data_IF_224627658015
#
_entry.id   IF_224627658015
#
_cell.length_a   1.000
_cell.length_b   1.000
_cell.length_c   1.000
_cell.angle_alpha   90.00
_cell.angle_beta   90.00
_cell.angle_gamma   90.00
#
_symmetry.space_group_name_H-M   'P 1'
#
loop_
_entity.id
_entity.type
_entity.pdbx_description
1 polymer ?
#
# COMPACT_ATOMS: atom_id res chain seq x y z
N UNK A 1 -14.52 -12.25 14.00
CA UNK A 1 -13.47 -11.53 13.42
C UNK A 1 -12.64 -11.52 11.93
N UNK A 2 -12.97 -11.20 11.10
CA UNK A 2 -12.09 -11.14 10.27
C UNK A 2 -10.67 -11.43 10.28
N UNK A 3 -10.07 -12.35 9.26
CA UNK A 3 -8.79 -11.89 9.38
C UNK A 3 -7.72 -10.54 8.76
N UNK A 4 -8.27 -9.90 7.97
CA UNK A 4 -8.43 -8.40 8.12
C UNK A 4 -8.50 -7.59 9.15
N UNK A 5 -9.24 -7.61 10.59
CA UNK A 5 -9.38 -7.01 11.14
C UNK A 5 -8.28 -7.49 12.51
N UNK A 6 -7.91 -8.31 12.23
CA UNK A 6 -6.57 -9.20 12.86
C UNK A 6 -5.48 -7.85 12.55
N UNK A 7 -5.12 -8.17 11.23
CA UNK A 7 -3.87 -7.35 10.52
C UNK A 7 -4.17 -6.07 10.73
N UNK A 8 -4.96 -5.23 10.63
CA UNK A 8 -5.28 -3.79 11.16
C UNK A 8 -5.16 -3.17 12.67
N UNK A 9 -5.81 -4.52 13.37
CA UNK A 9 -5.43 -4.19 14.68
C UNK A 9 -4.04 -4.30 14.91
N UNK A 10 -3.30 -5.04 14.20
CA UNK A 10 -1.78 -5.04 14.41
C UNK A 10 -0.96 -4.17 14.13
N UNK A 11 -1.45 -3.25 12.82
CA UNK A 11 -1.11 -2.43 11.84
C UNK A 11 -1.12 -1.20 13.21
N UNK A 12 -2.20 -0.62 13.65
CA UNK A 12 -2.57 0.48 14.30
C UNK A 12 -1.55 0.03 15.53
N UNK A 13 -1.04 -0.76 15.70
CA UNK A 13 -0.26 -0.82 17.57
C UNK A 13 0.76 -0.59 16.90
N UNK A 14 1.29 -0.34 15.54
CA UNK A 14 2.91 0.21 14.89
C UNK A 14 2.84 1.56 15.22
N UNK A 15 3.51 1.90 16.38
CA UNK A 15 4.12 3.49 15.89
C UNK A 15 4.90 4.50 14.16
N UNK A 16 5.02 3.34 13.98
CA UNK A 16 5.86 3.76 12.38
C UNK A 16 4.22 3.75 11.69
N UNK A 17 3.66 3.09 11.48
CA UNK A 17 2.39 2.50 10.65
C UNK A 17 1.34 3.43 11.05
N UNK A 18 0.74 4.01 12.07
CA UNK A 18 -0.46 4.44 12.56
C UNK A 18 -0.17 5.80 12.92
N UNK A 19 0.90 6.48 11.75
CA UNK A 19 0.99 7.97 11.97
C UNK A 19 1.07 8.20 10.66
N UNK A 20 0.77 7.91 9.73
CA UNK A 20 0.40 7.85 8.58
C UNK A 20 -1.19 7.93 8.32
N UNK A 21 -1.72 9.67 7.80
CA UNK A 21 -2.91 9.95 7.79
C UNK A 21 -3.07 10.57 6.78
N UNK A 22 -4.30 10.45 5.85
CA UNK A 22 -4.49 11.57 4.93
C UNK A 22 -5.02 13.23 5.91
N UNK A 23 -3.47 14.04 4.89
CA UNK A 23 -3.92 15.18 5.44
C UNK A 23 -5.25 15.83 4.63
N UNK A 24 -5.14 17.18 4.92
CA UNK A 24 -6.49 18.27 4.08
C UNK A 24 -5.99 17.99 2.39
N UNK A 25 -4.99 18.44 1.89
CA UNK A 25 -4.60 18.43 0.59
C UNK A 25 -5.13 16.58 0.01
N UNK A 26 -4.36 15.80 0.55
CA UNK A 26 -4.46 14.59 0.24
C UNK A 26 -6.10 13.75 0.35
N UNK A 27 -7.12 14.15 0.93
CA UNK A 27 -8.03 13.93 1.35
C UNK A 27 -9.04 14.77 -0.22
N UNK A 28 -8.93 15.77 -0.09
CA UNK A 28 -9.28 16.75 -0.81
C UNK A 28 -8.62 16.39 -2.50
N UNK A 29 -7.96 16.03 -2.48
CA UNK A 29 -7.11 15.40 -4.05
C UNK A 29 -8.54 13.55 -4.58
N UNK A 30 -8.80 13.09 -3.27
CA UNK A 30 -9.61 11.68 -3.28
C UNK A 30 -10.69 12.34 -3.63
N UNK A 31 -11.46 13.53 -3.04
CA UNK A 31 -12.44 14.08 -3.05
C UNK A 31 -12.44 14.73 -4.63
N UNK A 32 -12.06 15.51 -5.13
CA UNK A 32 -11.80 16.32 -6.29
C UNK A 32 -11.65 14.54 -7.76
N UNK A 33 -10.81 13.87 -7.26
CA UNK A 33 -10.49 12.82 -8.39
C UNK A 33 -11.62 11.74 -8.48
N UNK A 34 -12.59 11.50 -7.22
CA UNK A 34 -13.28 10.57 -7.34
C UNK A 34 -12.51 9.23 -7.00
N UNK A 35 -13.26 7.75 -6.90
CA UNK A 35 -12.68 6.85 -6.22
C UNK A 35 -12.15 6.08 -7.46
N UNK A 36 -12.97 5.78 -8.59
CA UNK A 36 -12.48 5.21 -9.80
C UNK A 36 -10.88 5.57 -9.78
N UNK A 37 -10.35 6.78 -10.10
CA UNK A 37 -9.18 7.46 -10.27
C UNK A 37 -8.40 7.23 -8.99
N UNK A 38 -8.86 7.25 -7.89
CA UNK A 38 -8.08 6.89 -7.24
C UNK A 38 -7.37 5.26 -7.03
N UNK A 39 -8.48 4.90 -6.92
CA UNK A 39 -8.49 2.63 -7.84
C UNK A 39 -7.26 2.73 -8.90
N UNK A 40 -7.61 3.16 -10.16
CA UNK A 40 -7.26 3.21 -11.05
C UNK A 40 -5.56 3.76 -10.97
N UNK A 41 -5.07 5.14 -10.16
CA UNK A 41 -3.94 5.28 -9.66
C UNK A 41 -3.10 3.64 -8.32
N UNK A 42 -3.94 3.20 -7.62
CA UNK A 42 -3.46 2.49 -6.70
C UNK A 42 -2.97 0.89 -7.56
N UNK A 43 -3.93 0.69 -8.35
CA UNK A 43 -3.73 -0.30 -9.54
C UNK A 43 -2.30 -0.07 -10.20
N UNK A 44 -2.12 0.61 -10.89
CA UNK A 44 -1.00 1.28 -11.92
C UNK A 44 0.42 1.38 -10.99
N UNK A 45 0.28 1.78 -9.76
CA UNK A 45 1.57 1.93 -8.55
C UNK A 45 1.75 0.67 -8.16
N UNK A 46 0.83 -0.20 -7.80
CA UNK A 46 1.16 -1.63 -7.45
C UNK A 46 1.61 -2.72 -8.81
N UNK A 47 1.25 -2.67 -9.69
CA UNK A 47 1.63 -3.08 -11.16
C UNK A 47 2.92 -2.73 -11.52
N UNK A 48 3.60 -1.79 -11.39
CA UNK A 48 4.24 -0.64 -11.77
C UNK A 48 5.70 -0.64 -10.90
N UNK A 49 5.45 -0.50 -9.70
CA UNK A 49 6.75 -0.61 -8.24
C UNK A 49 6.53 -1.38 -7.08
N UNK A 50 5.33 -2.58 -7.48
CA UNK A 50 5.42 -3.62 -6.41
C UNK A 50 5.03 -5.26 -7.23
N UNK A 51 4.46 -5.19 -8.38
CA UNK A 51 4.36 -6.17 -8.81
C UNK A 51 5.70 -7.11 -8.84
N UNK A 52 6.66 -6.46 -10.03
CA UNK A 52 7.96 -7.43 -10.36
C UNK A 52 8.42 -8.10 -9.66
N UNK A 53 9.47 -9.34 -9.43
CA UNK A 53 9.70 -9.97 -8.24
C UNK A 53 11.00 -9.15 -7.53
N UNK A 54 11.55 -8.15 -8.49
CA UNK A 54 12.54 -7.69 -8.00
C UNK A 54 12.26 -6.23 -8.44
N UNK A 55 11.45 -5.27 -7.75
CA UNK A 55 11.12 -4.08 -7.86
C UNK A 55 12.44 -2.87 -7.54
N UNK A 56 12.24 -1.99 -8.87
CA UNK A 56 13.27 -1.25 -8.40
C UNK A 56 13.33 -0.31 -7.25
N UNK A 57 14.58 -0.62 -6.41
CA UNK A 57 14.60 0.47 -5.16
C UNK A 57 13.63 -0.44 -4.20
N UNK A 58 13.41 -1.57 -3.81
CA UNK A 58 12.75 -2.25 -2.67
C UNK A 58 12.81 -1.58 -1.70
N UNK A 59 11.89 -1.17 -0.86
CA UNK A 59 12.37 -0.80 0.68
C UNK A 59 11.60 0.82 0.42
N UNK A 60 11.85 1.34 -0.60
CA UNK A 60 11.51 2.85 -1.33
C UNK A 60 10.82 2.82 -2.34
N UNK A 61 10.58 2.03 -3.12
CA UNK A 61 9.76 2.47 -4.45
C UNK A 61 8.44 2.85 -4.26
N UNK A 62 7.60 3.25 -3.39
CA UNK A 62 6.89 3.90 -2.69
C UNK A 62 7.07 5.21 -2.09
N UNK A 63 7.03 6.53 -2.59
CA UNK A 63 6.89 8.24 -1.55
C UNK A 63 6.37 7.69 -0.52
N UNK A 64 6.90 8.53 1.09
CA UNK A 64 6.05 8.83 1.92
C UNK A 64 4.81 9.94 1.90
N UNK A 65 4.80 10.32 0.89
CA UNK A 65 4.16 11.70 0.62
C UNK A 65 3.95 11.94 -0.68
N UNK A 66 2.88 13.28 -1.11
CA UNK A 66 2.75 13.65 -2.28
C UNK A 66 1.67 12.46 -3.12
N UNK A 67 1.12 11.74 -2.77
CA UNK A 67 -0.09 11.23 -2.93
C UNK A 67 -0.76 9.97 -2.45
N UNK A 68 -2.20 10.36 -1.87
CA UNK A 68 -2.67 9.63 -0.64
C UNK A 68 -2.84 8.11 -1.05
N UNK A 69 -2.58 7.42 -2.19
CA UNK A 69 -2.14 5.83 -2.21
C UNK A 69 -1.18 5.85 -2.00
N UNK A 70 -0.01 6.66 -1.71
CA UNK A 70 1.70 6.26 -1.21
C UNK A 70 1.66 6.32 0.76
N UNK A 71 0.63 7.52 0.92
CA UNK A 71 0.04 7.26 2.63
C UNK A 71 -0.79 6.32 3.29
N UNK A 72 -1.48 5.53 2.05
CA UNK A 72 -2.50 4.68 2.21
C UNK A 72 -1.67 2.87 2.25
N UNK A 73 -0.35 3.08 0.89
CA UNK A 73 0.30 1.84 1.19
C UNK A 73 1.27 1.76 2.40
N UNK A 74 1.66 3.00 2.88
CA UNK A 74 2.32 2.92 4.58
C UNK A 74 1.68 2.71 5.54
N UNK A 75 0.34 3.47 5.36
CA UNK A 75 -0.69 3.04 6.70
C UNK A 75 -0.77 1.52 6.78
N UNK A 76 -0.92 0.41 5.74
CA UNK A 76 -1.30 -0.47 5.52
C UNK A 76 -0.16 -1.59 5.05
N UNK A 77 0.91 -1.17 5.07
CA UNK A 77 2.05 -1.93 5.28
C UNK A 77 2.24 -2.29 3.58
N UNK A 78 1.27 -1.84 2.73
CA UNK A 78 1.96 -2.55 1.53
C UNK A 78 2.94 -1.90 0.42
N UNK A 79 3.53 -0.97 1.27
CA UNK A 79 4.61 -0.20 0.44
C UNK A 79 5.96 -0.76 0.20
N UNK A 80 6.34 -2.07 -0.08
CA UNK A 80 7.40 -3.02 -0.18
C UNK A 80 7.54 -4.47 -0.18
N UNK A 81 8.16 -4.85 -0.95
CA UNK A 81 8.21 -6.79 -1.11
C UNK A 81 8.32 -7.08 0.78
N UNK A 82 9.27 -6.26 1.58
CA UNK A 82 9.54 -6.54 2.66
C UNK A 82 8.22 -6.29 3.80
N UNK A 83 7.50 -5.56 2.99
CA UNK A 83 6.22 -5.35 4.09
C UNK A 83 5.30 -6.29 4.44
N UNK A 84 5.18 -6.56 2.63
CA UNK A 84 3.87 -8.01 1.81
C UNK A 84 4.16 -8.70 2.67
N UNK A 85 6.04 -9.20 2.78
CA UNK A 85 6.19 -11.06 3.01
C UNK A 85 5.72 -10.35 4.84
N UNK A 86 6.16 -9.35 5.54
CA UNK A 86 5.74 -9.57 7.36
C UNK A 86 4.66 -8.91 7.68
N UNK A 87 3.79 -8.42 6.87
CA UNK A 87 2.33 -8.23 7.26
C UNK A 87 1.63 -9.15 6.61
N UNK A 88 1.46 -9.20 5.12
CA UNK A 88 0.30 -9.80 4.63
C UNK A 88 0.91 -11.30 4.25
N UNK A 89 2.26 -11.80 4.69
CA UNK A 89 2.34 -13.17 4.05
C UNK A 89 2.80 -13.76 2.34
N UNK A 90 3.08 -12.30 1.59
CA UNK A 90 3.28 -12.07 0.58
C UNK A 90 4.52 -12.47 -0.14
N UNK A 91 5.33 -13.70 -0.24
CA UNK A 91 6.92 -13.75 -0.13
C UNK A 91 7.39 -13.07 -1.25
N UNK A 92 8.77 -12.15 -1.08
CA UNK A 92 9.52 -11.81 -1.81
C UNK A 92 10.10 -12.77 -2.78
N UNK A 93 11.17 -11.74 -3.78
CA UNK A 93 11.66 -12.62 -4.94
C UNK A 93 10.95 -13.78 -6.06
N UNK A 94 9.47 -13.18 -6.01
CA UNK A 94 8.50 -13.66 -7.02
C UNK A 94 7.95 -12.27 -7.46
N UNK A 95 7.35 -12.57 -9.26
CA UNK A 95 6.02 -11.34 -9.07
C UNK A 95 4.98 -11.82 -8.42
N UNK A 96 4.34 -10.60 -8.31
CA UNK A 96 2.33 -10.86 -7.49
C UNK A 96 1.90 -11.60 -8.94
N UNK A 97 0.89 -12.16 -8.36
CA UNK A 97 -0.23 -12.67 -9.21
C UNK A 97 -1.29 -11.70 -9.00
N UNK A 98 -1.81 -11.84 -10.26
CA UNK A 98 -3.11 -11.09 -10.41
C UNK A 98 -3.92 -10.93 -8.97
N UNK A 99 -4.37 -11.82 -8.38
CA UNK A 99 -5.03 -11.58 -6.99
C UNK A 99 -4.39 -11.33 -5.67
N UNK A 100 -3.07 -10.95 -6.03
CA UNK A 100 -1.97 -10.93 -4.56
C UNK A 100 -2.46 -8.75 -5.43
N UNK A 101 -1.85 -8.69 -6.84
CA UNK A 101 -2.06 -7.08 -7.01
C UNK A 101 -3.72 -6.58 -6.47
N UNK A 102 -4.46 -7.31 -6.32
CA UNK A 102 -6.05 -6.89 -6.73
C UNK A 102 -6.10 -6.87 -4.77
N UNK A 103 -5.77 -7.62 -4.28
CA UNK A 103 -5.68 -7.93 -2.64
C UNK A 103 -4.78 -6.67 -2.08
N UNK A 104 -3.72 -6.46 -2.56
CA UNK A 104 -2.75 -5.29 -2.07
C UNK A 104 -3.16 -3.82 -2.68
#
# INVERSE_FOLDING_TARGET
MVEQDRLFARLARSTFRSRFRLGVKERQYCLDKGPEIIDQHAADFIRQRLAPAEPMNDGKQTPMRGHPVFIAQHATATCCRGCLEKWHAIPHGRALSEQEQRYV
#
